data_IF_073541896540
#
_entry.id   IF_073541896540
#
_cell.length_a   1.000
_cell.length_b   1.000
_cell.length_c   1.000
_cell.angle_alpha   90.00
_cell.angle_beta   90.00
_cell.angle_gamma   90.00
#
_symmetry.space_group_name_H-M   'P 1'
#
loop_
_entity.id
_entity.type
_entity.pdbx_description
1 polymer ?
#
# COMPACT_ATOMS: atom_id res chain seq x y z
N UNK A 1 -10.41 2.46 5.14
CA UNK A 1 -9.77 3.87 4.66
C UNK A 1 -10.15 5.05 5.09
N UNK A 2 -9.12 5.87 5.05
CA UNK A 2 -9.46 7.97 5.29
C UNK A 2 -8.97 8.85 4.62
N UNK A 3 -9.58 9.72 4.06
CA UNK A 3 -9.06 10.93 3.26
C UNK A 3 -8.71 11.97 4.50
N UNK A 4 -8.25 12.37 4.14
CA UNK A 4 -7.53 13.82 5.28
C UNK A 4 -7.40 15.19 4.35
N UNK A 5 -8.69 15.93 4.50
CA UNK A 5 -8.20 17.36 3.88
C UNK A 5 -7.61 18.49 4.81
N UNK A 6 -6.88 18.28 4.09
CA UNK A 6 -5.49 19.71 4.99
C UNK A 6 -6.69 21.40 4.61
N UNK A 7 -6.55 21.86 5.69
CA UNK A 7 -6.87 23.58 5.52
C UNK A 7 -6.32 24.53 4.40
N UNK A 8 -5.01 24.14 4.30
CA UNK A 8 -4.16 24.71 3.39
C UNK A 8 -3.37 23.54 2.40
N UNK A 9 -3.33 23.69 0.50
CA UNK A 9 -2.80 22.91 0.12
C UNK A 9 -1.12 22.91 0.16
N UNK A 10 -0.82 21.95 -0.05
CA UNK A 10 1.02 21.76 -0.09
C UNK A 10 0.98 22.29 -1.39
N UNK A 11 2.19 23.17 -1.81
CA UNK A 11 3.38 23.53 -2.58
C UNK A 11 3.76 22.55 -2.64
N UNK A 12 3.69 22.16 -4.16
CA UNK A 12 4.64 21.30 -4.73
C UNK A 12 6.06 21.40 -5.00
N UNK A 13 7.02 20.61 -4.35
CA UNK A 13 8.49 20.86 -4.97
C UNK A 13 8.82 19.67 -4.84
N UNK A 14 10.55 18.91 -5.08
CA UNK A 14 11.68 18.13 -5.05
C UNK A 14 11.56 17.35 -3.55
N UNK A 15 11.24 17.62 -2.79
CA UNK A 15 10.16 16.84 -1.33
C UNK A 15 8.97 16.54 -1.53
N UNK A 16 8.41 17.16 -1.97
CA UNK A 16 6.73 17.00 -1.81
C UNK A 16 5.87 17.01 -2.97
N UNK A 17 5.78 16.17 -3.13
CA UNK A 17 4.69 15.57 -4.52
C UNK A 17 3.83 14.62 -4.66
N UNK A 18 3.18 14.01 -5.53
CA UNK A 18 1.32 13.31 -5.03
C UNK A 18 2.05 11.72 -6.20
N UNK A 19 1.44 10.82 -5.42
CA UNK A 19 1.59 9.31 -5.71
C UNK A 19 0.08 9.15 -7.25
N UNK A 20 0.32 8.64 -8.28
CA UNK A 20 -0.76 8.01 -8.85
C UNK A 20 -1.43 7.14 -8.04
N UNK A 21 -2.51 7.10 -8.12
CA UNK A 21 -3.48 5.76 -7.56
C UNK A 21 -3.99 5.27 -8.24
N UNK A 22 -3.96 3.66 -8.35
CA UNK A 22 -3.96 2.45 -9.21
C UNK A 22 -5.71 2.28 -9.47
N UNK A 23 -6.13 2.31 -10.76
CA UNK A 23 -7.32 1.85 -11.09
C UNK A 23 -7.65 0.36 -11.66
N UNK A 24 -8.67 0.24 -11.59
CA UNK A 24 -8.81 -1.32 -12.22
C UNK A 24 -8.70 -1.10 -13.78
N UNK A 25 -9.08 0.36 -14.52
CA UNK A 25 -8.66 0.34 -15.68
C UNK A 25 -7.55 0.59 -16.40
N UNK A 26 -6.39 1.06 -15.28
CA UNK A 26 -5.27 1.58 -15.90
C UNK A 26 -4.32 0.81 -15.86
N UNK A 27 -4.13 -0.13 -14.70
CA UNK A 27 -3.22 -1.85 -14.69
C UNK A 27 -3.65 -3.16 -14.21
N UNK A 28 -3.75 -3.82 -14.60
CA UNK A 28 -4.01 -5.19 -14.65
C UNK A 28 -2.93 -5.64 -13.72
N UNK A 29 -3.93 -6.28 -12.22
CA UNK A 29 -3.17 -6.67 -11.18
C UNK A 29 -1.57 -7.96 -11.62
N UNK A 30 -2.14 -8.87 -12.71
CA UNK A 30 -1.25 -9.16 -13.49
C UNK A 30 0.19 -8.80 -13.50
N UNK A 31 0.15 -7.55 -14.16
CA UNK A 31 1.34 -6.72 -14.34
C UNK A 31 2.12 -6.19 -13.01
N UNK A 32 0.81 -5.53 -12.31
CA UNK A 32 1.82 -5.22 -11.24
C UNK A 32 2.42 -6.01 -10.20
N UNK A 33 2.51 -7.56 -10.40
CA UNK A 33 2.74 -8.17 -9.65
C UNK A 33 4.41 -8.55 -10.30
N UNK A 34 4.69 -8.20 -11.25
CA UNK A 34 6.10 -7.82 -12.07
C UNK A 34 6.61 -6.48 -11.49
N UNK A 35 6.31 -5.50 -11.41
CA UNK A 35 6.76 -4.90 -11.10
C UNK A 35 7.29 -4.40 -9.00
N UNK A 36 8.63 -3.71 -9.41
CA UNK A 36 8.92 -3.35 -8.08
C UNK A 36 7.85 -2.62 -7.14
N UNK A 37 7.85 -2.96 -6.03
CA UNK A 37 6.88 -2.57 -5.05
C UNK A 37 7.43 -2.01 -4.03
N UNK A 38 7.23 -1.12 -3.36
CA UNK A 38 7.70 -0.31 -2.01
C UNK A 38 6.93 0.22 -1.37
N UNK A 39 7.09 -0.03 -0.08
CA UNK A 39 6.46 0.74 0.94
C UNK A 39 7.02 1.44 1.87
N UNK A 40 7.28 2.35 2.63
CA UNK A 40 8.16 3.37 3.64
C UNK A 40 7.27 3.84 4.56
N UNK A 41 7.89 3.95 6.04
CA UNK A 41 7.55 4.45 6.77
C UNK A 41 8.54 4.76 7.93
N UNK A 42 8.40 5.60 9.27
CA UNK A 42 8.95 5.30 10.31
C UNK A 42 8.78 4.88 11.45
N UNK A 43 8.16 3.69 10.58
CA UNK A 43 7.71 2.19 11.99
C UNK A 43 8.66 2.11 12.82
N UNK A 44 8.47 1.48 13.81
CA UNK A 44 9.75 0.33 14.64
C UNK A 44 10.04 -0.55 13.66
N UNK A 45 11.54 -0.88 13.89
CA UNK A 45 11.91 -2.17 13.16
C UNK A 45 11.53 -3.70 14.50
N UNK A 46 11.45 -3.67 15.77
CA UNK A 46 10.90 -4.74 16.39
C UNK A 46 9.20 -4.18 16.92
N UNK A 47 8.72 -5.10 17.65
CA UNK A 47 7.29 -4.78 18.55
C UNK A 47 8.08 -4.49 19.96
N UNK A 48 7.59 -3.04 19.86
CA UNK A 48 7.01 -2.13 20.77
C UNK A 48 8.83 -1.51 21.02
N UNK A 49 9.28 -1.50 19.71
CA UNK A 49 10.67 -0.50 19.75
C UNK A 49 10.36 0.73 19.51
N UNK A 50 11.66 1.32 19.38
CA UNK A 50 11.49 3.03 19.03
C UNK A 50 11.49 3.40 17.39
N UNK A 51 10.68 4.54 17.49
CA UNK A 51 9.94 4.75 15.84
C UNK A 51 11.24 4.93 15.40
N UNK A 52 11.57 5.32 14.15
CA UNK A 52 12.96 5.60 12.98
C UNK A 52 13.01 7.54 12.93
N UNK A 53 14.15 8.02 13.36
CA UNK A 53 14.40 9.25 13.12
C UNK A 53 14.07 9.16 10.86
N UNK A 54 14.97 8.38 10.41
CA UNK A 54 14.88 8.64 9.30
C UNK A 54 14.06 7.54 8.55
N UNK A 55 13.61 8.04 7.38
CA UNK A 55 12.24 7.06 6.82
C UNK A 55 13.15 5.73 6.11
N UNK A 56 12.38 4.47 6.40
CA UNK A 56 12.60 3.57 6.05
C UNK A 56 12.09 3.41 4.55
N UNK A 57 12.70 2.22 4.13
CA UNK A 57 12.10 1.25 2.61
C UNK A 57 12.38 -0.04 2.66
N UNK A 58 11.04 -0.83 2.32
CA UNK A 58 10.96 -1.99 2.14
C UNK A 58 10.35 -2.51 0.73
N UNK A 59 11.12 -3.21 0.12
CA UNK A 59 10.83 -3.77 -1.00
C UNK A 59 9.76 -4.93 -0.97
N UNK A 60 8.84 -4.90 -1.49
CA UNK A 60 7.83 -5.88 -1.54
C UNK A 60 7.11 -6.54 -3.16
N UNK A 61 7.14 -7.78 -2.97
CA UNK A 61 6.24 -9.00 -3.89
C UNK A 61 5.00 -9.30 -3.67
N UNK A 62 4.24 -8.62 -4.53
CA UNK A 62 2.73 -8.81 -4.56
C UNK A 62 2.40 -10.36 -4.68
N UNK A 63 1.47 -10.97 -4.21
CA UNK A 63 1.12 -12.18 -4.10
C UNK A 63 -0.39 -12.05 -4.87
N UNK A 64 -0.79 -13.32 -5.13
CA UNK A 64 -2.46 -13.71 -5.15
C UNK A 64 -3.13 -13.84 -4.11
N UNK A 65 -4.74 -13.80 -4.00
CA UNK A 65 -5.57 -13.17 -2.91
C UNK A 65 -5.66 -14.87 -2.48
N UNK A 66 -5.54 -15.92 -3.27
CA UNK A 66 -5.89 -17.48 -2.98
C UNK A 66 -4.32 -17.99 -2.05
N UNK A 67 -3.00 -17.47 -2.60
CA UNK A 67 -2.06 -17.81 -2.06
C UNK A 67 -2.04 -16.78 -0.48
N UNK A 68 -2.55 -15.80 -0.34
CA UNK A 68 -2.30 -15.54 0.81
C UNK A 68 -3.38 -15.50 1.87
N UNK A 69 -4.53 -16.36 1.35
CA UNK A 69 -5.39 -16.83 1.93
C UNK A 69 -4.77 -18.33 2.48
N UNK A 70 -4.37 -18.64 1.95
CA UNK A 70 -3.47 -20.47 2.02
C UNK A 70 -2.76 -19.65 3.34
N UNK A 71 -2.06 -18.94 3.36
CA UNK A 71 -0.20 -18.47 3.92
C UNK A 71 -1.44 -18.29 5.12
N UNK A 72 -2.40 -17.22 5.42
CA UNK A 72 -2.66 -17.30 6.89
C UNK A 72 -3.60 -18.38 7.46
N UNK A 73 -4.12 -19.01 6.79
CA UNK A 73 -5.09 -20.28 7.57
C UNK A 73 -4.06 -21.30 8.17
N UNK A 74 -2.72 -21.34 7.46
CA UNK A 74 -1.93 -22.09 8.09
C UNK A 74 -1.35 -21.13 9.96
N UNK A 75 -1.62 -20.37 10.07
CA UNK A 75 -1.40 -19.47 11.27
C UNK A 75 -2.54 -19.80 12.30
N UNK A 76 -2.67 -19.14 13.53
CA UNK A 76 -3.03 -18.88 14.63
C UNK A 76 -5.03 -18.34 14.00
N UNK A 77 -4.56 -18.09 12.88
CA UNK A 77 -6.22 -17.48 12.35
C UNK A 77 -6.98 -18.88 12.09
N UNK A 78 -6.57 -19.53 11.32
CA UNK A 78 -7.11 -20.99 11.34
C UNK A 78 -7.75 -21.25 9.96
N UNK A 79 -7.73 -22.46 9.41
CA UNK A 79 -8.32 -22.89 8.38
C UNK A 79 -9.50 -22.62 7.24
N UNK A 80 -10.73 -22.10 8.47
CA UNK A 80 -11.22 -21.19 8.27
C UNK A 80 -11.31 -19.67 8.00
N UNK A 81 -10.00 -19.15 7.81
CA UNK A 81 -9.85 -17.77 7.75
C UNK A 81 -10.39 -17.67 6.41
N UNK A 82 -11.10 -16.04 5.92
CA UNK A 82 -11.37 -15.80 4.66
C UNK A 82 -10.53 -14.92 4.22
N UNK A 83 -9.92 -14.01 3.39
CA UNK A 83 -9.29 -12.85 2.96
C UNK A 83 -10.42 -12.01 2.37
N UNK A 84 -10.71 -11.36 2.75
CA UNK A 84 -12.12 -10.09 1.86
C UNK A 84 -10.97 -9.35 0.80
N UNK A 85 -11.79 -9.38 -0.29
CA UNK A 85 -11.58 -9.25 -1.44
C UNK A 85 -11.03 -7.58 -1.97
N UNK A 86 -11.50 -6.95 -0.85
CA UNK A 86 -10.70 -5.37 -0.17
C UNK A 86 -9.45 -5.34 -0.07
N UNK A 87 -8.71 -6.55 0.21
CA UNK A 87 -7.05 -6.55 0.33
C UNK A 87 -6.87 -6.88 -0.41
N UNK A 88 -5.14 -6.75 -0.82
CA UNK A 88 -3.96 -7.24 -1.02
C UNK A 88 -3.06 -7.35 -0.51
N UNK A 89 -2.11 -8.69 -0.88
CA UNK A 89 -1.09 -8.98 0.23
C UNK A 89 0.31 -9.19 -0.83
N UNK A 90 1.56 -8.86 0.33
CA UNK A 90 2.88 -8.66 -0.42
C UNK A 90 3.94 -9.59 0.69
N UNK A 91 5.07 -10.46 0.25
CA UNK A 91 5.84 -10.48 1.02
C UNK A 91 6.83 -9.47 0.96
N UNK A 92 7.64 -8.90 1.90
CA UNK A 92 8.45 -8.47 2.38
C UNK A 92 9.68 -9.43 1.22
N UNK A 93 10.81 -8.43 0.51
CA UNK A 93 11.91 -9.04 0.44
C UNK A 93 13.03 -9.31 1.43
N UNK A 94 13.89 -10.26 1.47
CA UNK A 94 14.96 -10.42 2.10
C UNK A 94 14.41 -10.56 3.65
N UNK A 95 13.01 -11.06 4.05
CA UNK A 95 12.95 -11.38 5.26
C UNK A 95 12.46 -9.92 6.28
N UNK A 96 12.50 -9.19 5.25
CA UNK A 96 12.10 -7.32 5.87
C UNK A 96 10.43 -7.74 5.67
N UNK A 97 9.96 -6.73 6.66
CA UNK A 97 8.09 -7.03 7.02
C UNK A 97 8.29 -5.24 7.53
N UNK A 98 6.68 -4.83 7.58
CA UNK A 98 6.37 -3.87 8.04
C UNK A 98 6.28 -4.41 9.65
N UNK A 99 6.00 -2.89 10.38
CA UNK A 99 5.73 -3.36 11.76
C UNK A 99 5.35 -2.32 12.55
N UNK A 100 4.91 -2.17 14.07
CA UNK A 100 4.39 -1.17 14.45
C UNK A 100 4.83 0.09 14.38
N UNK A 101 3.40 1.12 13.66
CA UNK A 101 3.75 2.38 13.19
C UNK A 101 4.02 2.89 11.65
N UNK A 102 3.94 1.61 11.17
CA UNK A 102 3.90 2.28 9.62
C UNK A 102 2.30 1.99 8.65
N UNK A 103 1.40 1.88 10.12
CA UNK A 103 -0.17 1.53 9.36
C UNK A 103 -0.83 2.88 8.66
N UNK A 104 -1.17 2.80 7.80
CA UNK A 104 -1.72 3.74 7.29
C UNK A 104 -0.61 4.41 5.66
N UNK A 105 0.69 4.09 6.30
CA UNK A 105 1.21 4.14 4.60
C UNK A 105 1.24 3.80 3.36
N UNK A 106 2.00 4.17 2.63
CA UNK A 106 1.21 3.63 0.98
C UNK A 106 2.36 2.92 1.16
N UNK A 107 1.88 1.57 -0.17
CA UNK A 107 2.45 0.55 -0.61
C UNK A 107 2.64 1.02 -2.72
N UNK A 108 3.72 1.69 -3.04
CA UNK A 108 3.91 2.38 -4.45
C UNK A 108 4.29 1.33 -5.18
N UNK A 109 4.05 1.07 -6.30
CA UNK A 109 4.42 0.11 -7.15
C UNK A 109 5.11 1.24 -8.28
N UNK A 110 6.37 1.05 -9.12
CA UNK A 110 6.86 1.52 -10.41
C UNK A 110 6.10 1.36 -11.29
N UNK A 111 5.77 2.41 -12.12
CA UNK A 111 4.85 2.32 -13.55
C UNK A 111 6.29 2.57 -14.38
N UNK A 112 5.31 0.64 -15.45
CA UNK A 112 6.91 0.81 -16.43
C UNK A 112 6.70 1.71 -17.52
N UNK A 113 8.14 2.05 -17.78
CA UNK A 113 8.34 3.18 -19.15
C UNK A 113 8.22 4.86 -18.28
N UNK A 114 7.69 4.57 -17.17
CA UNK A 114 7.83 6.25 -16.56
C UNK A 114 8.66 6.44 -15.24
N UNK A 115 9.84 6.94 -15.63
CA UNK A 115 10.78 6.50 -14.24
C UNK A 115 9.84 8.35 -13.46
N UNK A 116 10.68 7.53 -12.31
CA UNK A 116 10.10 8.63 -10.71
C UNK A 116 8.69 8.88 -10.64
N UNK A 117 7.46 7.92 -11.82
CA UNK A 117 6.44 7.69 -11.11
C UNK A 117 5.99 6.53 -10.79
N UNK A 118 4.81 6.71 -9.35
CA UNK A 118 4.54 5.29 -8.94
C UNK A 118 3.64 5.61 -8.92
N UNK A 119 2.72 4.24 -8.63
CA UNK A 119 1.34 3.88 -8.60
C UNK A 119 1.19 3.29 -6.80
N UNK A 120 0.38 3.78 -6.27
CA UNK A 120 -0.01 3.50 -5.31
C UNK A 120 -0.99 2.85 -5.12
N UNK A 121 -0.62 1.23 -4.66
CA UNK A 121 -1.69 0.38 -5.15
C UNK A 121 -2.51 -0.61 -3.94
N UNK A 122 -1.92 -0.28 -2.53
CA UNK A 122 -1.76 -0.50 -0.82
C UNK A 122 -1.94 0.68 -0.10
N UNK A 123 -2.50 0.36 0.95
CA UNK A 123 -2.20 0.97 2.00
C UNK A 123 -2.10 0.31 3.18
N UNK A 124 -0.79 0.04 4.11
CA UNK A 124 -0.96 -0.94 4.82
C UNK A 124 -1.83 -0.12 6.00
N UNK A 125 -2.04 -1.99 6.52
CA UNK A 125 -3.49 -2.16 6.94
C UNK A 125 -3.06 -3.10 8.05
N UNK A 126 -2.48 -4.36 8.25
CA UNK A 126 -2.48 -5.32 8.87
C UNK A 126 -1.38 -6.50 8.81
N UNK A 127 -1.12 -7.46 9.57
CA UNK A 127 -0.17 -8.58 9.58
C UNK A 127 0.21 -9.32 11.01
N UNK A 128 0.47 -10.42 10.80
CA UNK A 128 0.88 -11.12 12.61
C UNK A 128 1.70 -11.02 12.80
N UNK A 129 2.32 -10.01 13.67
CA UNK A 129 3.45 -9.46 14.12
C UNK A 129 4.48 -8.72 13.18
N UNK A 130 5.89 -9.13 13.26
CA UNK A 130 6.99 -8.31 12.41
C UNK A 130 8.24 -9.25 12.27
N UNK A 131 8.31 -8.71 10.59
CA UNK A 131 9.75 -9.73 10.12
C UNK A 131 9.38 -11.39 10.09
N UNK A 132 8.10 -11.89 9.75
CA UNK A 132 7.91 -13.55 9.53
C UNK A 132 7.82 -13.51 8.29
N UNK A 133 7.51 -14.65 8.01
CA UNK A 133 7.70 -15.20 6.61
C UNK A 133 6.55 -15.54 6.04
N UNK A 134 5.23 -14.47 6.87
CA UNK A 134 3.76 -14.38 6.36
C UNK A 134 3.94 -12.75 5.98
N UNK A 135 3.03 -13.26 4.53
CA UNK A 135 2.73 -11.88 3.52
C UNK A 135 2.11 -10.87 4.76
N UNK A 136 2.21 -9.69 4.52
CA UNK A 136 1.50 -8.11 4.82
C UNK A 136 0.63 -8.04 4.36
N UNK A 137 -0.71 -7.07 5.10
CA UNK A 137 -2.05 -7.33 4.31
C UNK A 137 -2.08 -5.43 3.99
N UNK A 138 -2.56 -5.41 2.93
CA UNK A 138 -2.81 -3.95 2.30
C UNK A 138 -4.27 -3.64 2.16
N UNK A 139 -4.99 -2.28 2.34
CA UNK A 139 -6.07 -2.08 1.56
C UNK A 139 -5.64 -2.12 0.06
N UNK A 140 -6.74 -2.52 -0.73
CA UNK A 140 -6.43 -2.43 -2.21
C UNK A 140 -7.24 -1.41 -2.75
N UNK A 141 -6.24 -0.31 -3.11
CA UNK A 141 -6.27 0.86 -3.39
C UNK A 141 -7.64 1.14 -4.94
N UNK A 142 -7.79 -0.02 -5.76
CA UNK A 142 -8.27 -0.28 -6.79
C UNK A 142 -9.91 -0.13 -6.27
N UNK A 143 -9.88 -1.07 -5.23
CA UNK A 143 -11.51 -1.47 -4.53
C UNK A 143 -12.15 0.01 -3.87
N UNK A 144 -11.08 1.22 -3.66
CA UNK A 144 -11.78 2.41 -2.60
C UNK A 144 -11.11 3.60 -3.81
N UNK A 145 -11.08 3.14 -5.01
CA UNK A 145 -10.66 4.83 -5.78
C UNK A 145 -12.13 4.99 -6.02
N UNK A 146 -12.82 4.02 -6.65
CA UNK A 146 -14.20 5.22 -6.82
C UNK A 146 -14.91 6.01 -5.39
N UNK A 147 -14.70 5.72 -4.25
CA UNK A 147 -14.84 6.25 -2.95
C UNK A 147 -13.84 7.59 -2.91
N UNK A 148 -12.87 7.38 -3.72
CA UNK A 148 -11.85 8.67 -3.41
C UNK A 148 -11.89 9.62 -4.15
N UNK A 149 -12.75 9.38 -5.47
CA UNK A 149 -13.09 10.05 -7.13
C UNK A 149 -14.46 10.77 -6.51
N UNK A 150 -15.28 9.81 -5.73
CA UNK A 150 -16.59 10.69 -5.50
C UNK A 150 -16.23 11.74 -4.11
N UNK A 151 -15.64 11.15 -3.18
CA UNK A 151 -15.10 12.31 -2.13
C UNK A 151 -14.47 13.79 -2.05
N UNK A 152 -13.42 13.43 -3.35
CA UNK A 152 -12.70 14.64 -3.79
C UNK A 152 -13.85 15.32 -4.77
N UNK A 153 -14.65 14.67 -5.89
CA UNK A 153 -15.55 15.67 -6.31
C UNK A 153 -16.42 16.03 -5.50
N UNK A 154 -17.31 15.83 -4.43
CA UNK A 154 -18.15 15.89 -3.52
C UNK A 154 -17.55 17.48 -2.75
N UNK A 155 -16.17 17.50 -3.05
CA UNK A 155 -15.17 18.88 -2.26
C UNK A 155 -14.89 19.91 -3.31
N UNK A 156 -14.90 19.28 -4.82
CA UNK A 156 -14.81 20.37 -5.47
C UNK A 156 -13.12 20.22 -5.84
N UNK A 157 -12.57 19.09 -5.93
CA UNK A 157 -10.97 19.05 -5.47
C UNK A 157 -10.90 18.09 -7.00
N UNK A 158 -9.54 18.58 -7.42
CA UNK A 158 -9.36 18.19 -8.77
C UNK A 158 -8.49 17.10 -8.49
N UNK A 159 -9.44 15.98 -9.37
CA UNK A 159 -8.95 13.92 -9.63
C UNK A 159 -7.54 14.15 -10.65
N UNK A 160 -7.64 15.11 -10.98
CA UNK A 160 -6.26 14.68 -12.07
C UNK A 160 -4.70 14.81 -11.22
N UNK A 161 -4.65 15.40 -10.13
CA UNK A 161 -3.36 15.18 -9.26
C UNK A 161 -2.73 13.83 -8.90
N UNK A 162 -3.76 12.74 -8.83
CA UNK A 162 -3.32 11.46 -8.58
C UNK A 162 -3.74 10.43 -9.74
N UNK A 163 -4.17 11.13 -10.82
CA UNK A 163 -4.48 9.80 -12.19
C UNK A 163 -3.66 9.86 -12.92
N UNK A 164 -3.12 8.72 -13.29
CA UNK A 164 -2.03 8.69 -14.21
C UNK A 164 -1.88 9.08 -15.47
N UNK A 165 -1.47 9.77 -15.82
CA UNK A 165 -1.66 10.36 -17.37
C UNK A 165 -1.02 9.06 -18.20
#
# INVERSE_FOLDING_TARGET
AALLFLENPFKLDRNVNTACLADSSTVPYTQLRKSKCTATGWGSDVPKGVYRRAMKKIEFSLISNPLCQNEFRKTRLGKWFQLHQTFLCAFGKNGRDLCYGDGGGPLVCEISRQPLRYLQVGITSWGLGCANNLPSVFTKVTSIKHWIDQEMSARNLDTSYYTPM
#
